data_IF_130790369967
#
_entry.id   IF_130790369967
#
_cell.length_a   1.000
_cell.length_b   1.000
_cell.length_c   1.000
_cell.angle_alpha   90.00
_cell.angle_beta   90.00
_cell.angle_gamma   90.00
#
_symmetry.space_group_name_H-M   'P 1'
#
loop_
_entity.id
_entity.type
_entity.pdbx_description
1 polymer ?
#
# COMPACT_ATOMS: atom_id res chain seq x y z
N UNK A 1 -3.47 17.33 12.40
CA UNK A 1 -3.33 17.77 11.05
C UNK A 1 -1.62 17.59 10.89
N UNK A 2 -1.20 16.80 10.04
CA UNK A 2 0.20 16.05 9.51
C UNK A 2 0.33 16.54 7.82
N UNK A 3 2.00 16.07 7.90
CA UNK A 3 2.23 16.21 6.24
C UNK A 3 2.30 15.01 6.00
N UNK A 4 1.32 14.40 4.76
CA UNK A 4 1.64 13.31 4.37
C UNK A 4 2.23 13.19 3.01
N UNK A 5 3.64 13.22 2.17
CA UNK A 5 4.18 12.91 1.08
C UNK A 5 3.67 11.92 0.33
N UNK A 6 3.63 12.46 -0.64
CA UNK A 6 3.11 10.86 -1.60
C UNK A 6 4.55 10.70 -2.45
N UNK A 7 4.11 9.26 -2.84
CA UNK A 7 5.76 8.50 -3.40
C UNK A 7 5.74 8.53 -4.49
N UNK A 8 5.76 10.00 -5.37
CA UNK A 8 5.90 10.28 -6.66
C UNK A 8 6.38 11.30 -6.67
N UNK A 9 7.90 11.25 -6.82
CA UNK A 9 9.04 12.13 -7.40
C UNK A 9 8.42 13.03 -8.42
N UNK A 10 8.74 13.45 -9.09
CA UNK A 10 8.12 14.32 -10.43
C UNK A 10 8.80 13.99 -11.59
N UNK A 11 9.68 13.57 -11.04
CA UNK A 11 11.48 13.26 -12.26
C UNK A 11 11.13 11.54 -11.94
N UNK A 12 10.51 10.64 -11.59
CA UNK A 12 10.21 9.52 -11.39
C UNK A 12 9.46 8.93 -12.69
N UNK A 13 10.63 8.00 -13.70
CA UNK A 13 10.13 7.94 -15.04
C UNK A 13 9.18 6.13 -14.45
N UNK A 14 8.76 5.60 -13.18
CA UNK A 14 8.71 4.78 -13.07
C UNK A 14 7.75 3.64 -14.44
N UNK A 15 8.01 2.26 -14.66
CA UNK A 15 6.93 1.56 -15.51
C UNK A 15 5.18 2.11 -14.43
N UNK A 16 4.64 2.09 -15.52
CA UNK A 16 3.05 2.10 -15.06
C UNK A 16 2.97 3.82 -14.44
N UNK A 17 3.30 4.30 -14.58
CA UNK A 17 3.13 5.93 -14.63
C UNK A 17 3.22 6.70 -13.01
N UNK A 18 2.55 7.64 -13.36
CA UNK A 18 2.84 8.78 -11.63
C UNK A 18 1.92 8.39 -10.69
N UNK A 19 2.54 7.95 -8.99
CA UNK A 19 1.97 7.40 -7.89
C UNK A 19 1.35 9.06 -7.60
N UNK A 20 0.15 9.48 -7.87
CA UNK A 20 -0.73 10.87 -7.38
C UNK A 20 -1.51 10.92 -6.96
N UNK A 21 -2.21 9.86 -6.65
CA UNK A 21 -3.59 9.33 -5.98
C UNK A 21 -3.28 8.56 -4.24
N UNK A 22 -4.07 8.72 -3.67
CA UNK A 22 -4.56 8.05 -2.33
C UNK A 22 -5.53 7.16 -2.63
N UNK A 23 -5.63 5.97 -2.28
CA UNK A 23 -7.15 5.12 -2.79
C UNK A 23 -7.73 5.48 -1.66
N UNK A 24 -7.33 4.70 -0.02
CA UNK A 24 -8.01 4.47 1.02
C UNK A 24 -6.81 4.30 1.93
N UNK A 25 -7.17 4.89 3.01
CA UNK A 25 -6.37 4.33 4.62
C UNK A 25 -7.40 3.96 5.88
N UNK A 26 -6.79 3.06 6.46
CA UNK A 26 -7.25 2.89 7.49
C UNK A 26 -6.48 2.73 8.74
N UNK A 27 -6.91 3.14 10.03
CA UNK A 27 -5.98 2.94 11.01
C UNK A 27 -5.82 1.61 11.63
N UNK A 28 -4.86 1.60 11.96
CA UNK A 28 -4.10 0.23 12.82
C UNK A 28 -4.25 0.35 14.06
N UNK A 29 -3.59 1.31 14.74
CA UNK A 29 -4.02 1.64 16.72
C UNK A 29 -2.45 2.55 16.53
N UNK A 30 -2.00 2.92 17.87
CA UNK A 30 -0.89 3.51 18.18
C UNK A 30 -0.25 4.46 17.00
N UNK A 31 -1.06 5.21 16.65
CA UNK A 31 -0.60 5.90 15.94
C UNK A 31 -0.34 5.57 14.11
N UNK A 32 -0.71 4.52 13.99
CA UNK A 32 -0.33 3.76 12.63
C UNK A 32 -1.89 3.98 11.84
N UNK A 33 -1.00 3.82 11.00
CA UNK A 33 -2.40 3.71 9.49
C UNK A 33 -1.76 2.65 8.44
N UNK A 34 -2.80 2.36 7.37
CA UNK A 34 -2.06 1.64 6.37
C UNK A 34 -2.64 2.80 5.45
N UNK A 35 -2.13 2.52 4.63
CA UNK A 35 -2.45 3.79 3.03
C UNK A 35 -2.24 3.01 2.09
N UNK A 36 -3.14 3.40 0.94
CA UNK A 36 -2.99 2.75 -0.78
C UNK A 36 -2.50 4.24 -1.06
N UNK A 37 -1.59 4.21 -1.93
CA UNK A 37 -1.14 4.91 -3.17
C UNK A 37 -1.21 4.12 -4.34
N UNK A 38 -1.95 4.70 -5.31
CA UNK A 38 -2.29 4.45 -6.74
C UNK A 38 -1.24 5.49 -8.05
N UNK A 39 -1.16 5.35 -9.07
CA UNK A 39 -1.36 5.36 -10.14
C UNK A 39 -2.78 5.26 -10.94
N UNK A 40 -3.24 5.38 -11.89
CA UNK A 40 -4.43 5.14 -13.15
C UNK A 40 -4.50 4.30 -13.75
N UNK A 41 -3.28 3.00 -13.56
CA UNK A 41 -3.04 2.40 -14.44
C UNK A 41 -3.47 0.60 -14.29
N UNK A 42 -3.54 -0.11 -14.84
CA UNK A 42 -4.03 -1.34 -14.75
C UNK A 42 -2.78 -2.55 -14.55
N UNK A 43 -2.72 -3.88 -14.50
CA UNK A 43 -2.16 -5.31 -14.69
C UNK A 43 -1.15 -4.75 -13.90
N UNK A 44 -0.17 -5.80 -13.83
CA UNK A 44 1.26 -6.09 -13.58
C UNK A 44 2.02 -5.14 -13.35
N UNK A 45 2.54 -4.05 -13.87
CA UNK A 45 3.18 -2.85 -14.31
C UNK A 45 2.79 -1.82 -13.73
N UNK A 46 1.29 -1.85 -13.22
CA UNK A 46 0.91 -1.05 -12.31
C UNK A 46 1.44 -0.57 -10.89
N UNK A 47 1.15 0.77 -10.17
CA UNK A 47 1.99 0.72 -9.20
C UNK A 47 0.39 0.85 -8.10
N UNK A 48 0.56 0.49 -7.13
CA UNK A 48 -0.37 0.21 -6.10
C UNK A 48 0.42 0.27 -4.75
N UNK A 49 1.07 0.80 -4.26
CA UNK A 49 1.79 0.87 -3.04
C UNK A 49 0.54 0.96 -1.85
N UNK A 50 0.80 -0.23 -0.74
CA UNK A 50 0.56 0.09 0.09
C UNK A 50 1.40 0.36 1.34
N UNK A 51 1.64 1.13 1.91
CA UNK A 51 2.03 1.96 3.41
C UNK A 51 1.78 1.77 4.45
N UNK A 52 2.79 1.17 4.92
CA UNK A 52 2.93 1.88 6.66
C UNK A 52 2.97 2.86 7.09
N UNK A 53 2.09 3.61 7.77
CA UNK A 53 2.34 5.09 8.26
C UNK A 53 2.58 5.37 9.51
N UNK A 54 3.33 6.07 10.08
CA UNK A 54 3.69 6.75 11.62
C UNK A 54 3.50 8.10 11.78
N UNK A 55 3.15 8.28 12.79
CA UNK A 55 2.55 9.27 12.95
C UNK A 55 3.37 9.87 14.16
N UNK A 56 4.15 8.75 14.73
CA UNK A 56 4.92 9.60 15.80
C UNK A 56 6.34 10.41 15.08
N UNK A 57 6.54 11.20 16.17
CA UNK A 57 7.23 12.38 15.62
C UNK A 57 7.34 13.53 14.28
N UNK A 58 5.71 13.10 13.69
CA UNK A 58 5.05 13.91 13.02
C UNK A 58 5.04 15.64 13.26
N UNK A 59 4.81 16.49 12.85
CA UNK A 59 4.98 17.62 12.79
C UNK A 59 3.54 17.73 12.96
N UNK A 60 2.56 18.24 13.92
CA UNK A 60 1.59 18.93 14.13
C UNK A 60 1.01 19.69 12.96
N UNK A 61 0.60 19.80 11.97
CA UNK A 61 0.89 21.51 11.44
C UNK A 61 -0.41 22.48 11.70
N UNK A 62 -1.42 21.60 12.48
CA UNK A 62 -2.94 22.32 12.55
C UNK A 62 -2.89 23.58 13.08
N UNK A 63 -3.34 24.50 12.09
CA UNK A 63 -3.47 26.38 12.54
C UNK A 63 -1.89 26.80 12.45
N UNK A 64 -1.04 25.67 11.61
CA UNK A 64 0.91 26.70 11.09
C UNK A 64 0.34 27.38 9.88
N UNK A 65 0.93 28.74 9.70
CA UNK A 65 0.54 29.27 8.35
C UNK A 65 2.14 29.66 7.22
N UNK A 66 1.77 29.12 6.24
CA UNK A 66 3.03 29.46 5.30
C UNK A 66 3.31 30.70 4.55
N UNK A 67 3.01 31.40 5.06
CA UNK A 67 3.15 33.19 4.32
C UNK A 67 2.07 32.86 3.48
N UNK A 68 2.27 33.52 2.37
CA UNK A 68 1.31 33.44 1.42
C UNK A 68 0.78 32.63 0.14
N UNK A 69 1.88 31.61 0.78
CA UNK A 69 1.42 29.87 0.56
C UNK A 69 0.69 29.14 0.98
N UNK A 70 0.10 28.25 0.25
CA UNK A 70 -0.59 26.97 0.98
C UNK A 70 0.49 25.92 1.48
N UNK A 71 -0.43 25.02 2.36
CA UNK A 71 0.51 23.58 2.62
C UNK A 71 0.59 23.10 1.65
N UNK A 72 -0.11 22.92 0.66
CA UNK A 72 0.31 21.98 -0.66
C UNK A 72 1.30 22.51 -1.81
N UNK A 73 1.46 23.75 -1.59
CA UNK A 73 2.45 24.58 -1.89
C UNK A 73 4.06 23.88 -1.88
N UNK A 74 4.06 23.86 -0.87
CA UNK A 74 5.07 23.74 0.26
C UNK A 74 6.39 22.20 -0.76
N UNK A 75 7.29 22.62 -0.90
CA UNK A 75 8.68 21.53 -1.01
C UNK A 75 9.37 20.62 -0.01
N UNK A 76 9.45 19.88 -0.41
CA UNK A 76 10.10 18.77 0.64
C UNK A 76 11.28 20.12 1.72
N UNK A 77 12.01 20.87 0.77
CA UNK A 77 12.81 21.40 1.52
C UNK A 77 12.27 22.87 2.14
N UNK A 78 11.38 23.21 1.60
CA UNK A 78 10.41 24.32 2.71
C UNK A 78 10.38 23.94 3.90
N UNK A 79 9.38 22.41 4.02
CA UNK A 79 9.25 21.99 4.84
C UNK A 79 10.44 21.58 5.81
N UNK A 80 11.34 21.20 5.37
CA UNK A 80 12.68 21.09 6.20
C UNK A 80 13.37 22.16 6.70
N UNK A 81 13.09 23.34 5.86
CA UNK A 81 13.40 24.37 6.40
C UNK A 81 12.46 24.84 7.27
N UNK A 82 11.38 24.57 7.47
CA UNK A 82 10.76 25.12 8.14
C UNK A 82 10.69 24.03 9.53
N UNK A 83 11.21 23.07 10.23
CA UNK A 83 11.32 22.22 10.70
C UNK A 83 10.12 21.41 10.69
N UNK A 84 9.39 21.13 9.87
CA UNK A 84 8.24 20.20 9.91
C UNK A 84 8.88 18.95 9.37
N UNK A 85 8.61 17.69 10.21
CA UNK A 85 8.59 16.22 10.14
C UNK A 85 7.30 15.82 9.46
N UNK A 86 7.19 15.44 7.82
CA UNK A 86 6.10 14.72 7.57
C UNK A 86 6.24 13.19 8.50
N UNK A 87 5.11 12.60 8.06
CA UNK A 87 4.83 11.60 8.14
C UNK A 87 5.69 10.33 8.24
N UNK A 88 6.26 10.13 9.31
CA UNK A 88 7.06 8.26 8.70
C UNK A 88 6.42 7.38 7.88
N UNK A 89 6.62 7.30 6.54
CA UNK A 89 6.47 5.86 6.05
C UNK A 89 7.28 4.67 5.56
N UNK A 90 6.46 3.62 5.35
CA UNK A 90 7.20 2.10 5.01
C UNK A 90 6.78 1.72 3.90
N UNK A 91 7.03 1.12 2.60
CA UNK A 91 6.34 0.80 1.62
C UNK A 91 6.23 -0.76 2.33
N UNK A 92 5.05 -0.91 2.22
CA UNK A 92 4.85 -2.73 2.69
C UNK A 92 4.89 -3.82 1.09
N UNK A 93 4.40 -3.00 -0.14
CA UNK A 93 4.00 -4.30 -1.10
C UNK A 93 3.53 -3.06 -1.94
N UNK A 94 3.82 -4.25 -3.65
CA UNK A 94 3.21 -3.06 -4.58
C UNK A 94 2.19 -4.50 -5.08
N UNK A 95 0.66 -3.94 -4.84
CA UNK A 95 -0.31 -4.91 -4.60
C UNK A 95 -0.37 -5.75 -5.87
N UNK A 96 0.15 -5.44 -7.09
CA UNK A 96 0.12 -6.02 -8.23
C UNK A 96 1.58 -6.94 -8.23
N UNK A 97 2.52 -7.11 -7.75
CA UNK A 97 3.62 -7.45 -7.43
C UNK A 97 3.41 -8.77 -6.61
N UNK A 98 2.15 -8.96 -5.64
CA UNK A 98 1.97 -9.81 -4.77
C UNK A 98 0.48 -10.33 -5.41
N UNK A 99 -0.13 -10.53 -6.88
CA UNK A 99 -0.96 -10.96 -7.45
C UNK A 99 -2.69 -9.96 -6.95
N UNK A 100 -2.31 -8.93 -6.61
CA UNK A 100 -3.47 -7.85 -6.99
C UNK A 100 -3.44 -7.29 -8.23
N UNK A 101 -3.55 -7.53 -9.25
CA UNK A 101 -3.79 -6.37 -10.43
C UNK A 101 -5.21 -6.13 -10.85
N UNK A 102 -5.92 -6.31 -10.21
CA UNK A 102 -7.50 -6.06 -10.46
C UNK A 102 -7.42 -4.40 -10.87
N UNK A 103 -8.03 -4.04 -11.67
CA UNK A 103 -8.32 -2.44 -12.06
C UNK A 103 -7.38 -1.70 -11.51
N UNK A 104 -7.51 -0.26 -11.76
CA UNK A 104 -6.95 0.92 -11.58
C UNK A 104 -7.24 1.17 -10.26
N UNK A 105 -7.69 1.02 -9.30
CA UNK A 105 -9.02 1.86 -8.21
C UNK A 105 -9.01 0.83 -7.09
N UNK A 106 -7.50 0.59 -6.50
CA UNK A 106 -8.16 -0.13 -4.89
C UNK A 106 -8.34 0.43 -4.19
N UNK A 107 -9.37 0.89 -3.84
CA UNK A 107 -9.86 2.15 -3.00
C UNK A 107 -10.78 1.75 -2.00
N UNK A 108 -10.65 0.51 -1.38
CA UNK A 108 -11.82 -0.07 -0.11
C UNK A 108 -9.85 -0.12 0.81
N UNK A 109 -9.94 -0.69 1.85
CA UNK A 109 -9.02 -0.75 2.54
C UNK A 109 -9.31 -0.88 3.97
N UNK A 110 -9.29 -1.96 3.91
CA UNK A 110 -9.92 -2.36 5.70
C UNK A 110 -9.02 -3.10 6.71
N UNK A 111 -8.84 -3.01 8.27
CA UNK A 111 -8.18 -4.11 9.06
C UNK A 111 -9.29 -4.89 9.38
N UNK A 112 -8.88 -6.50 9.29
CA UNK A 112 -9.31 -8.11 9.69
C UNK A 112 -8.76 -8.07 11.08
N UNK A 113 -9.79 -8.78 11.75
CA UNK A 113 -9.47 -9.24 13.42
C UNK A 113 -8.18 -10.09 13.39
N UNK A 114 -7.70 -10.24 12.25
CA UNK A 114 -6.27 -11.14 13.00
C UNK A 114 -5.19 -10.26 12.02
N UNK A 115 -5.55 -9.35 11.90
CA UNK A 115 -4.28 -8.21 11.17
C UNK A 115 -4.00 -8.03 9.99
N UNK A 116 -4.44 -8.89 9.22
CA UNK A 116 -4.35 -8.90 7.63
C UNK A 116 -5.21 -7.48 7.28
N UNK A 117 -4.89 -7.47 6.20
CA UNK A 117 -5.77 -6.13 5.65
C UNK A 117 -6.67 -6.94 4.32
N UNK A 118 -7.85 -6.24 3.90
CA UNK A 118 -8.62 -6.45 3.14
C UNK A 118 -9.18 -4.94 2.05
N UNK A 119 -8.59 -5.74 0.71
CA UNK A 119 -8.57 -4.29 -0.32
C UNK A 119 -9.51 -4.73 -1.06
N UNK A 120 -9.98 -3.71 -1.45
CA UNK A 120 -11.29 -4.00 -2.61
C UNK A 120 -11.19 -2.88 -3.62
N UNK A 121 -11.28 -3.52 -4.86
CA UNK A 121 -11.59 -2.36 -6.24
C UNK A 121 -12.83 -1.47 -6.39
N UNK A 122 -12.80 -0.20 -6.02
CA UNK A 122 -14.10 0.60 -7.26
C UNK A 122 -13.63 -0.25 -8.90
N UNK A 123 -14.81 -0.35 -9.16
CA UNK A 123 -15.00 -0.91 -10.45
C UNK A 123 -16.19 -0.06 -11.38
N UNK A 124 -16.39 1.16 -10.91
CA UNK A 124 -17.06 1.53 -11.61
C UNK A 124 -18.74 1.05 -11.63
N UNK A 125 -19.36 0.28 -10.79
CA UNK A 125 -20.40 -0.76 -10.92
C UNK A 125 -20.16 -1.07 -12.21
N UNK A 126 -19.41 -1.78 -12.85
CA UNK A 126 -19.03 -2.15 -13.73
C UNK A 126 -19.28 -1.69 -15.21
N UNK A 127 -19.24 -0.13 -14.97
CA UNK A 127 -19.53 1.05 -16.20
C UNK A 127 -18.39 1.42 -17.07
N UNK A 128 -18.02 1.04 -18.01
CA UNK A 128 -16.59 1.39 -18.54
C UNK A 128 -16.69 3.19 -18.77
N UNK A 129 -17.91 3.94 -18.93
CA UNK A 129 -18.14 5.24 -19.58
C UNK A 129 -19.00 5.20 -19.33
N UNK A 130 -19.92 6.78 -19.23
CA UNK A 130 -21.22 7.17 -18.74
C UNK A 130 -21.04 8.41 -19.40
N UNK A 131 -21.92 8.12 -20.48
CA UNK A 131 -22.36 8.92 -21.88
C UNK A 131 -23.46 9.67 -21.76
N UNK A 132 -24.18 10.92 -21.47
CA UNK A 132 -25.29 11.63 -21.27
C UNK A 132 -25.44 12.08 -22.68
N UNK A 133 -26.31 11.35 -23.63
CA UNK A 133 -27.03 12.01 -24.83
C UNK A 133 -28.27 12.25 -24.83
N UNK A 134 -28.77 12.99 -25.80
CA UNK A 134 -30.03 13.46 -26.04
C UNK A 134 -30.63 12.49 -27.44
N UNK A 135 -32.14 12.49 -27.42
CA UNK A 135 -32.68 11.64 -28.43
C UNK A 135 -32.04 11.86 -29.72
N UNK A 136 -31.46 12.65 -29.99
CA UNK A 136 -30.81 12.72 -31.35
C UNK A 136 -29.07 12.80 -31.61
N UNK A 137 -28.95 12.39 -30.15
CA UNK A 137 -26.88 11.69 -30.04
C UNK A 137 -26.55 12.47 -29.77
N UNK A 138 -26.56 13.82 -29.58
CA UNK A 138 -25.48 15.02 -29.03
C UNK A 138 -25.74 15.12 -27.37
N UNK A 139 -24.21 15.24 -27.20
CA UNK A 139 -24.39 15.08 -25.95
C UNK A 139 -24.80 16.25 -24.81
N UNK A 140 -25.57 15.58 -23.94
CA UNK A 140 -26.70 16.66 -23.35
C UNK A 140 -26.42 16.27 -21.72
N UNK A 141 -26.65 17.27 -20.93
CA UNK A 141 -26.79 16.83 -19.55
C UNK A 141 -29.06 17.12 -19.44
N UNK A 142 -28.82 15.60 -19.59
CA UNK A 142 -30.11 15.42 -19.39
C UNK A 142 -30.98 14.69 -21.07
N UNK A 143 -30.25 14.23 -21.26
CA UNK A 143 -30.80 12.98 -22.54
C UNK A 143 -30.46 11.82 -22.26
N UNK A 144 -30.39 10.85 -23.03
CA UNK A 144 -30.36 9.13 -22.73
C UNK A 144 -29.27 8.85 -21.80
N UNK A 145 -28.99 8.37 -20.99
CA UNK A 145 -27.90 7.55 -20.66
C UNK A 145 -27.38 6.08 -21.03
N UNK A 146 -26.12 6.39 -22.05
CA UNK A 146 -25.63 4.96 -22.34
C UNK A 146 -24.62 4.61 -21.54
N UNK A 147 -25.02 3.07 -20.83
CA UNK A 147 -24.24 2.15 -20.39
C UNK A 147 -23.08 1.49 -21.00
N UNK A 148 -21.81 1.34 -20.70
CA UNK A 148 -20.85 0.69 -21.29
C UNK A 148 -20.27 0.09 -20.47
N UNK A 149 -20.45 -1.12 -20.80
CA UNK A 149 -19.83 -2.52 -19.37
C UNK A 149 -18.30 -2.34 -19.27
N UNK A 150 -17.70 -2.45 -18.28
CA UNK A 150 -16.33 -2.52 -17.99
C UNK A 150 -16.22 -4.07 -17.64
N UNK A 151 -15.46 -5.16 -18.11
CA UNK A 151 -14.90 -6.15 -17.88
C UNK A 151 -14.29 -6.14 -17.19
N UNK A 152 -13.90 -4.99 -15.86
CA UNK A 152 -13.50 -5.19 -14.56
C UNK A 152 -14.15 -6.00 -13.32
N UNK A 153 -14.15 -6.68 -13.26
CA UNK A 153 -14.71 -7.35 -11.72
C UNK A 153 -14.49 -6.49 -10.71
N UNK A 154 -15.39 -6.71 -9.18
CA UNK A 154 -15.09 -6.79 -8.05
C UNK A 154 -14.11 -7.44 -7.87
N UNK A 155 -12.95 -7.26 -7.21
CA UNK A 155 -11.87 -8.07 -6.87
C UNK A 155 -11.77 -7.27 -5.00
N UNK A 156 -11.50 -8.87 -4.25
CA UNK A 156 -11.21 -8.43 -2.94
C UNK A 156 -9.99 -9.11 -2.90
N UNK A 157 -9.02 -8.36 -2.31
CA UNK A 157 -7.44 -9.49 -2.13
C UNK A 157 -7.61 -9.19 -0.44
N UNK A 158 -6.74 -10.41 0.12
CA UNK A 158 -6.33 -10.03 1.24
C UNK A 158 -4.75 -10.21 1.36
N UNK A 159 -4.32 -8.99 2.07
CA UNK A 159 -2.96 -9.39 2.25
C UNK A 159 -2.73 -9.42 3.94
N UNK A 160 -1.84 -10.30 3.86
CA UNK A 160 -1.93 -10.71 4.67
C UNK A 160 0.06 -10.79 5.43
N UNK A 161 0.15 -9.95 6.45
CA UNK A 161 1.80 -10.08 6.72
C UNK A 161 2.03 -11.47 7.49
N UNK A 162 3.38 -11.26 7.26
CA UNK A 162 3.38 -12.98 8.41
C UNK A 162 3.76 -12.36 9.66
N UNK A 163 2.89 -13.11 10.41
CA UNK A 163 2.77 -12.69 12.02
C UNK A 163 4.35 -12.42 12.05
N UNK A 164 5.07 -11.39 12.94
CA UNK A 164 6.23 -11.21 13.05
C UNK A 164 6.58 -12.30 14.44
N UNK A 165 7.16 -13.69 13.62
CA UNK A 165 7.35 -14.35 14.39
C UNK A 165 8.54 -14.47 14.74
N UNK A 166 8.79 -13.69 16.01
CA UNK A 166 10.06 -13.15 16.34
C UNK A 166 11.30 -14.46 16.28
N UNK A 167 11.95 -13.91 15.27
CA UNK A 167 13.44 -14.40 15.52
C UNK A 167 14.49 -14.10 16.91
N UNK A 168 15.38 -15.00 17.48
CA UNK A 168 16.41 -14.63 17.67
C UNK A 168 17.62 -14.41 16.33
N UNK A 169 17.89 -12.78 16.44
CA UNK A 169 18.44 -12.63 15.42
C UNK A 169 20.03 -12.66 15.51
N UNK A 170 20.57 -13.02 16.72
CA UNK A 170 22.01 -13.38 17.27
C UNK A 170 21.80 -14.79 18.11
N UNK A 171 23.26 -15.82 17.79
CA UNK A 171 23.57 -16.65 18.30
C UNK A 171 25.06 -16.57 19.33
N UNK A 172 25.73 -15.12 19.34
CA UNK A 172 26.57 -15.17 19.96
C UNK A 172 26.42 -14.02 21.72
N UNK A 173 24.93 -13.83 21.79
CA UNK A 173 25.18 -12.94 23.13
C UNK A 173 24.25 -14.01 23.84
N UNK A 174 24.40 -15.50 23.86
CA UNK A 174 24.36 -16.54 25.18
C UNK A 174 22.86 -15.94 25.81
N UNK A 175 22.27 -15.66 24.98
CA UNK A 175 20.72 -15.07 25.38
C UNK A 175 19.39 -16.27 24.50
N UNK A 176 18.34 -16.39 24.73
CA UNK A 176 17.25 -16.38 23.95
C UNK A 176 16.38 -15.07 23.95
N UNK A 177 16.63 -14.30 22.93
CA UNK A 177 15.90 -12.85 22.70
C UNK A 177 15.19 -13.21 21.40
N UNK A 178 13.96 -13.61 21.88
CA UNK A 178 13.07 -13.83 20.33
C UNK A 178 12.05 -11.88 20.41
N UNK A 179 12.95 -11.48 18.91
CA UNK A 179 11.72 -10.08 18.87
C UNK A 179 11.49 -10.40 17.35
N UNK A 180 10.81 -8.95 16.79
CA UNK A 180 10.68 -8.34 15.73
C UNK A 180 11.38 -7.72 15.22
N UNK A 181 11.91 -8.79 14.17
CA UNK A 181 13.26 -7.54 13.55
C UNK A 181 12.56 -7.16 12.16
N UNK A 182 12.92 -5.77 12.11
CA UNK A 182 12.21 -5.23 10.69
C UNK A 182 13.42 -6.08 9.54
N UNK A 183 13.11 -7.17 8.90
CA UNK A 183 13.85 -8.04 8.41
C UNK A 183 12.88 -8.77 6.95
N UNK A 184 12.83 -8.63 6.17
CA UNK A 184 12.53 -9.50 4.99
C UNK A 184 13.85 -10.70 4.86
N UNK A 185 12.38 -11.75 5.48
CA UNK A 185 13.69 -13.42 4.48
C UNK A 185 13.18 -13.30 3.64
N UNK A 186 14.27 -13.71 3.18
CA UNK A 186 13.87 -14.40 1.49
C UNK A 186 13.53 -15.73 1.47
N UNK A 187 12.54 -16.22 0.81
CA UNK A 187 12.23 -17.65 1.17
C UNK A 187 13.21 -18.07 -0.32
N UNK A 188 13.93 -18.83 0.12
CA UNK A 188 15.44 -20.16 0.01
C UNK A 188 14.87 -21.26 0.04
N UNK A 189 14.01 -21.87 0.49
CA UNK A 189 13.76 -23.20 1.13
C UNK A 189 14.68 -24.50 0.45
N UNK A 190 15.25 -24.62 1.48
CA UNK A 190 16.80 -25.67 1.14
C UNK A 190 16.12 -27.22 2.14
N UNK A 191 15.23 -27.27 2.48
CA UNK A 191 14.33 -28.00 3.27
C UNK A 191 13.12 -27.92 3.72
N UNK A 192 12.09 -28.75 3.70
CA UNK A 192 10.47 -28.53 3.44
C UNK A 192 10.09 -30.00 4.31
N UNK A 193 9.03 -29.38 5.46
CA UNK A 193 8.57 -30.76 5.76
C UNK A 193 7.64 -30.74 6.75
N UNK A 194 6.68 -31.43 6.91
CA UNK A 194 5.15 -31.44 7.06
C UNK A 194 4.80 -31.78 8.88
N UNK A 195 4.22 -31.65 9.38
CA UNK A 195 3.11 -32.24 11.02
C UNK A 195 1.82 -31.53 10.54
N UNK A 196 1.49 -32.48 11.50
CA UNK A 196 -0.08 -32.45 11.92
C UNK A 196 -0.05 -31.84 13.51
N UNK A 197 -0.93 -30.95 13.67
CA UNK A 197 -1.37 -30.61 14.79
C UNK A 197 -2.88 -30.11 14.84
N UNK A 198 -3.83 -30.06 15.65
CA UNK A 198 -4.83 -29.71 15.81
C UNK A 198 -6.14 -30.30 14.40
N UNK A 199 -5.49 -30.88 14.13
CA UNK A 199 -6.30 -31.74 12.27
C UNK A 199 -6.09 -30.80 11.39
N UNK A 200 -5.08 -30.04 11.45
CA UNK A 200 -4.61 -29.12 10.30
C UNK A 200 -2.94 -29.77 10.07
N UNK A 201 -2.57 -29.97 8.89
CA UNK A 201 -1.53 -29.98 8.34
C UNK A 201 -0.42 -28.33 8.51
N UNK A 202 0.71 -28.56 9.00
CA UNK A 202 1.27 -27.64 8.91
C UNK A 202 2.54 -27.44 8.03
N UNK A 203 3.34 -26.66 7.52
CA UNK A 203 4.66 -27.13 6.67
C UNK A 203 5.80 -26.15 7.43
N UNK A 204 6.33 -26.61 7.68
CA UNK A 204 7.92 -26.10 7.77
C UNK A 204 9.37 -26.10 6.68
N UNK A 205 9.68 -24.95 6.41
CA UNK A 205 10.46 -24.89 5.26
C UNK A 205 11.76 -24.28 6.54
N UNK A 206 12.70 -24.93 6.08
CA UNK A 206 14.01 -24.17 6.50
C UNK A 206 14.44 -23.00 5.42
N UNK A 207 14.93 -21.78 5.68
CA UNK A 207 15.43 -21.35 4.64
C UNK A 207 16.85 -21.10 4.91
N UNK A 208 17.66 -21.33 3.83
CA UNK A 208 19.36 -20.59 3.90
C UNK A 208 19.45 -19.20 3.75
N UNK A 209 19.70 -18.42 4.15
CA UNK A 209 20.08 -16.94 4.00
C UNK A 209 21.63 -17.07 3.74
N UNK A 210 22.08 -17.45 2.94
CA UNK A 210 23.08 -16.99 2.81
C UNK A 210 23.60 -15.91 2.67
N UNK A 211 24.41 -15.27 2.75
CA UNK A 211 25.15 -14.07 3.08
C UNK A 211 26.00 -13.83 1.35
N UNK A 212 25.81 -12.90 0.46
CA UNK A 212 27.19 -12.63 -0.49
C UNK A 212 28.17 -12.36 0.42
N UNK A 213 28.95 -13.09 0.21
CA UNK A 213 30.98 -12.86 0.82
C UNK A 213 30.96 -11.92 -0.83
N UNK A 214 30.71 -10.26 -0.20
CA UNK A 214 30.89 -9.49 -1.21
C UNK A 214 32.64 -9.17 -0.95
N UNK A 215 33.28 -10.23 -2.11
CA UNK A 215 35.03 -9.68 -2.30
C UNK A 215 34.87 -8.43 -2.93
#
# INVERSE_FOLDING_TARGET
EYVYLLDDPASDARPGGRVDKIGDAVYLGDGRLSVIERDANVGTEANKFLFDIDLTGATNVLGMSFGSETLEQQTPEDLAAADIQPVNKIKLANLPSIGYAAGDKPEGLTLLADGSLAVLNDNDFQLADVDIFDSDGNPLFGGGVVFQDSPTPSTLGIVSFAQPNGLDASDRDDAINIQNHPVLGVSMPDAITSFEAGGQTFYISANEGDARDED
#
